data_IF_383439504517
#
_entry.id   IF_383439504517
#
_cell.length_a   1.000
_cell.length_b   1.000
_cell.length_c   1.000
_cell.angle_alpha   90.00
_cell.angle_beta   90.00
_cell.angle_gamma   90.00
#
_symmetry.space_group_name_H-M   'P 1'
#
loop_
_entity.id
_entity.type
_entity.pdbx_description
1 polymer ?
#
# COMPACT_ATOMS: atom_id res chain seq x y z
N UNK A 1 22.64 -25.38 2.18
CA UNK A 1 23.26 -23.67 1.10
C UNK A 1 22.27 -22.54 2.42
N UNK A 2 22.66 -22.09 2.53
CA UNK A 2 21.85 -20.78 2.95
C UNK A 2 21.60 -20.03 1.78
N UNK A 3 20.13 -19.77 1.67
CA UNK A 3 19.89 -19.18 0.80
C UNK A 3 20.44 -18.10 1.20
N UNK A 4 20.40 -16.61 0.04
CA UNK A 4 20.08 -15.16 0.14
C UNK A 4 19.20 -15.13 1.02
N UNK A 5 19.45 -13.92 1.37
CA UNK A 5 18.54 -13.25 3.01
C UNK A 5 17.56 -12.46 1.87
N UNK A 6 16.40 -12.78 2.74
CA UNK A 6 15.24 -12.08 1.69
C UNK A 6 15.34 -10.77 1.48
N UNK A 7 15.22 -9.91 0.60
CA UNK A 7 15.12 -8.22 0.74
C UNK A 7 14.18 -8.04 1.42
N UNK A 8 14.62 -7.14 2.07
CA UNK A 8 13.59 -5.90 2.60
C UNK A 8 12.79 -5.27 2.23
N UNK A 9 11.35 -4.88 1.85
CA UNK A 9 11.19 -3.83 1.11
C UNK A 9 10.17 -3.17 1.87
N UNK A 10 9.89 -2.32 1.72
CA UNK A 10 9.27 -0.94 2.25
C UNK A 10 7.86 -0.45 1.43
N UNK A 11 6.58 -0.46 1.73
CA UNK A 11 5.83 0.12 1.28
C UNK A 11 4.95 0.93 1.98
N UNK A 12 4.79 2.19 1.48
CA UNK A 12 4.02 3.31 2.09
C UNK A 12 2.58 3.36 0.92
N UNK A 13 1.55 2.78 1.37
CA UNK A 13 0.20 2.83 0.45
C UNK A 13 -0.74 3.65 1.28
N UNK A 14 -2.14 3.92 0.27
CA UNK A 14 -2.87 4.70 0.47
C UNK A 14 -4.33 5.05 -0.71
N UNK A 15 -4.92 4.83 -0.30
CA UNK A 15 -6.57 5.13 -0.92
C UNK A 15 -6.95 6.55 -0.91
N UNK A 16 -7.89 7.07 -2.08
CA UNK A 16 -8.80 8.10 -1.84
C UNK A 16 -9.78 7.94 -2.31
N UNK A 17 -10.98 7.97 -2.52
CA UNK A 17 -12.00 8.39 -3.61
C UNK A 17 -12.84 10.34 -3.38
N UNK A 18 -12.90 10.43 -4.24
CA UNK A 18 -13.39 11.79 -4.53
C UNK A 18 -14.63 12.32 -3.85
N UNK A 19 -15.75 11.56 -3.93
CA UNK A 19 -16.84 11.55 -3.70
C UNK A 19 -17.41 11.45 -2.12
N UNK A 20 -18.48 11.40 -1.53
CA UNK A 20 -18.87 11.19 -0.43
C UNK A 20 -19.11 9.76 -0.08
N UNK A 21 -18.93 8.69 -0.55
CA UNK A 21 -19.07 7.11 -0.54
C UNK A 21 -20.20 7.16 -0.73
N UNK A 22 -21.56 7.91 -0.94
CA UNK A 22 -22.77 7.28 -1.19
C UNK A 22 -24.05 7.29 -2.07
N UNK A 23 -22.97 7.92 -2.66
CA UNK A 23 -23.79 8.13 -4.35
C UNK A 23 -22.83 8.43 -5.16
N UNK A 24 -23.39 6.78 -6.28
CA UNK A 24 -21.93 6.85 -7.66
C UNK A 24 -22.76 7.92 -8.80
N UNK A 25 -21.50 8.08 -9.66
CA UNK A 25 -20.44 7.56 -9.48
C UNK A 25 -19.29 8.04 -8.44
N UNK A 26 -18.48 7.15 -7.58
CA UNK A 26 -17.60 7.30 -6.90
C UNK A 26 -16.24 7.34 -7.10
N UNK A 27 -15.37 8.21 -7.87
CA UNK A 27 -14.39 8.19 -8.93
C UNK A 27 -13.25 7.93 -7.34
N UNK A 28 -12.63 6.68 -7.76
CA UNK A 28 -11.30 6.60 -6.47
C UNK A 28 -9.87 5.69 -7.08
N UNK A 29 -8.96 5.93 -6.35
CA UNK A 29 -7.65 5.80 -5.98
C UNK A 29 -6.88 4.92 -5.43
N UNK A 30 -6.25 4.13 -5.71
CA UNK A 30 -5.12 3.71 -4.90
C UNK A 30 -3.36 3.70 -5.10
N UNK A 31 -2.57 3.88 -4.28
CA UNK A 31 -1.37 3.89 -4.88
C UNK A 31 -0.52 3.35 -4.01
N UNK A 32 0.85 3.53 -3.94
CA UNK A 32 1.52 2.58 -3.45
C UNK A 32 3.58 2.74 -3.73
N UNK A 33 4.04 3.61 -3.01
CA UNK A 33 5.21 3.76 -2.93
C UNK A 33 5.96 2.47 -2.33
N UNK A 34 7.02 1.83 -3.28
CA UNK A 34 7.32 0.56 -3.14
C UNK A 34 9.35 1.02 -2.96
N UNK A 35 9.79 0.68 -2.01
CA UNK A 35 11.13 0.29 -1.55
C UNK A 35 11.92 -0.79 -1.19
N UNK A 36 12.90 -0.36 -1.80
CA UNK A 36 14.06 -1.64 -1.96
C UNK A 36 15.37 -1.19 -1.95
N UNK A 37 16.15 -2.18 -1.03
CA UNK A 37 17.78 -1.76 -1.27
C UNK A 37 18.58 -1.79 -2.38
N UNK A 38 19.32 -1.17 -3.11
CA UNK A 38 19.83 -1.18 -4.51
C UNK A 38 21.29 -0.81 -4.92
N UNK A 39 22.37 -1.74 -3.81
CA UNK A 39 23.80 -1.71 -3.29
C UNK A 39 23.26 -0.45 -2.53
N UNK A 40 24.36 0.57 -2.24
CA UNK A 40 24.62 1.85 -1.46
C UNK A 40 23.44 3.03 -1.70
N UNK A 41 22.38 2.39 -2.26
CA UNK A 41 21.00 3.48 -2.33
C UNK A 41 19.90 2.63 -2.64
N UNK A 42 18.98 3.30 -2.65
CA UNK A 42 17.15 3.14 -2.02
C UNK A 42 16.86 3.04 -3.93
N UNK A 43 15.94 2.03 -4.44
CA UNK A 43 15.31 2.18 -5.42
C UNK A 43 13.90 2.42 -4.69
N UNK A 44 13.18 3.29 -5.57
CA UNK A 44 11.93 3.77 -5.49
C UNK A 44 10.93 3.42 -6.59
N UNK A 45 10.11 2.94 -6.63
CA UNK A 45 8.91 2.63 -7.61
C UNK A 45 7.37 3.27 -6.93
N UNK A 46 6.32 3.54 -8.05
CA UNK A 46 5.34 4.09 -7.44
C UNK A 46 4.17 2.57 -8.85
N UNK A 47 3.36 2.42 -7.91
CA UNK A 47 2.23 2.03 -8.91
C UNK A 47 0.91 2.19 -7.97
N UNK A 48 -0.02 2.56 -8.91
CA UNK A 48 -1.08 3.23 -9.08
C UNK A 48 -2.17 2.87 -9.63
N UNK A 49 -3.59 2.87 -9.01
CA UNK A 49 -4.83 2.33 -9.92
C UNK A 49 -5.70 3.27 -9.72
N UNK A 50 -6.98 2.86 -10.83
CA UNK A 50 -8.43 3.81 -10.45
C UNK A 50 -9.46 3.25 -10.50
N UNK A 51 -10.39 3.25 -10.33
CA UNK A 51 -11.94 2.57 -10.44
C UNK A 51 -12.86 4.19 -10.66
N UNK A 52 -13.89 3.78 -11.80
CA UNK A 52 -14.71 5.26 -12.18
C UNK A 52 -15.93 4.94 -10.99
N UNK A 53 -16.34 3.47 -9.96
CA UNK A 53 -17.47 3.61 -8.88
C UNK A 53 -16.66 2.69 -8.21
N UNK A 54 -16.44 3.33 -7.24
CA UNK A 54 -15.68 2.33 -5.84
C UNK A 54 -15.69 2.80 -4.75
N UNK A 55 -15.29 2.53 -3.53
CA UNK A 55 -15.19 2.62 -2.09
C UNK A 55 -13.58 2.96 -1.73
N UNK A 56 -13.54 3.43 -0.58
CA UNK A 56 -11.97 3.54 0.53
C UNK A 56 -11.49 2.24 0.33
N UNK A 57 -12.49 1.43 1.03
CA UNK A 57 -12.43 -0.05 1.25
C UNK A 57 -11.85 -1.08 0.38
N UNK A 58 -12.57 -1.26 -0.91
CA UNK A 58 -12.24 -1.80 -2.05
C UNK A 58 -10.85 -1.22 -2.20
N UNK A 59 -10.48 0.58 -2.80
CA UNK A 59 -8.91 0.53 -3.26
C UNK A 59 -8.26 0.25 -2.30
N UNK A 60 -8.65 0.21 -0.90
CA UNK A 60 -7.44 -0.05 0.10
C UNK A 60 -7.02 -1.82 -0.18
N UNK A 61 -7.93 -2.59 -0.27
CA UNK A 61 -7.81 -4.03 -0.93
C UNK A 61 -6.97 -4.27 -2.08
N UNK A 62 -7.76 -3.44 -2.53
CA UNK A 62 -7.00 -3.82 -4.42
C UNK A 62 -5.61 -3.04 -4.50
N UNK A 63 -5.10 -2.24 -4.09
CA UNK A 63 -4.17 -1.39 -3.66
C UNK A 63 -2.65 -2.29 -3.14
N UNK A 64 -3.44 -2.92 -2.36
CA UNK A 64 -2.57 -4.20 -1.37
C UNK A 64 -2.52 -5.68 -2.08
N UNK A 65 -3.54 -5.80 -2.68
CA UNK A 65 -3.32 -6.76 -3.72
C UNK A 65 -2.29 -6.70 -5.14
N UNK A 66 -2.53 -5.63 -5.66
CA UNK A 66 -1.85 -5.22 -6.95
C UNK A 66 -0.62 -5.17 -6.58
N UNK A 67 -0.44 -4.71 -6.06
CA UNK A 67 0.84 -3.94 -5.01
C UNK A 67 2.10 -5.56 -4.76
N UNK A 68 1.84 -6.64 -4.04
CA UNK A 68 2.13 -7.65 -3.92
C UNK A 68 1.77 -8.97 -4.89
N UNK A 69 1.30 -8.97 -5.37
CA UNK A 69 0.90 -9.84 -6.80
C UNK A 69 2.57 -9.35 -7.63
N UNK A 70 2.77 -7.96 -7.92
CA UNK A 70 3.63 -7.48 -8.31
C UNK A 70 5.31 -7.64 -7.49
N UNK A 71 5.25 -7.73 -6.52
CA UNK A 71 6.39 -8.03 -5.43
C UNK A 71 6.67 -9.42 -6.05
N UNK A 72 5.73 -10.48 -6.03
CA UNK A 72 5.98 -11.85 -6.43
C UNK A 72 6.67 -12.11 -7.72
N UNK A 73 6.57 -11.16 -9.12
CA UNK A 73 6.79 -11.18 -9.94
C UNK A 73 8.60 -10.75 -10.46
N UNK A 74 9.17 -10.19 -9.07
CA UNK A 74 10.52 -9.45 -8.81
C UNK A 74 10.89 -10.30 -8.06
N UNK A 75 9.97 -11.28 -6.67
CA UNK A 75 11.30 -11.83 -6.26
C UNK A 75 10.39 -12.72 -5.37
N UNK A 76 10.96 -14.09 -5.34
CA UNK A 76 10.32 -15.17 -4.58
C UNK A 76 9.84 -15.61 -3.59
N UNK A 77 10.67 -14.68 -2.71
CA UNK A 77 10.33 -14.46 -1.04
C UNK A 77 10.73 -12.64 -0.94
N UNK A 78 10.06 -12.18 0.01
CA UNK A 78 10.76 -11.04 0.60
C UNK A 78 10.45 -10.56 2.35
N UNK A 79 10.63 -9.59 2.67
CA UNK A 79 10.28 -9.31 4.27
C UNK A 79 9.77 -7.94 3.79
N UNK A 80 7.91 -7.88 3.84
CA UNK A 80 7.46 -6.70 3.51
C UNK A 80 7.29 -5.94 4.69
N UNK A 81 7.49 -4.31 4.77
CA UNK A 81 6.66 -3.93 5.76
C UNK A 81 5.86 -2.92 5.02
N UNK A 82 4.39 -3.19 5.17
CA UNK A 82 3.36 -2.44 4.16
C UNK A 82 2.62 -2.30 5.56
N UNK A 83 2.85 -0.61 4.75
CA UNK A 83 2.35 0.70 6.01
C UNK A 83 1.54 1.29 5.39
N UNK A 84 0.45 1.62 5.57
CA UNK A 84 -0.88 2.40 5.44
C UNK A 84 -1.48 3.16 6.50
N UNK A 85 -2.47 3.87 6.05
CA UNK A 85 -3.53 4.45 7.45
C UNK A 85 -4.70 3.94 7.07
N UNK A 86 -5.24 2.91 6.26
CA UNK A 86 -6.55 2.27 6.41
C UNK A 86 -6.61 1.06 7.60
N UNK A 87 -7.32 1.66 8.45
CA UNK A 87 -7.41 0.58 9.67
C UNK A 87 -8.09 -0.38 9.23
N UNK A 88 -9.28 -0.63 8.16
CA UNK A 88 -9.68 -1.67 7.52
C UNK A 88 -8.69 -2.74 6.53
N UNK A 89 -7.83 -2.14 6.10
CA UNK A 89 -6.93 -3.09 5.66
C UNK A 89 -5.91 -3.73 6.61
N UNK A 90 -5.14 -2.98 7.45
CA UNK A 90 -3.97 -3.33 8.77
C UNK A 90 -5.04 -4.06 9.45
N UNK A 91 -5.84 -3.85 10.32
CA UNK A 91 -6.93 -4.83 11.27
C UNK A 91 -7.49 -5.79 10.47
N UNK A 92 -7.81 -6.02 9.15
CA UNK A 92 -8.31 -6.82 8.51
C UNK A 92 -7.36 -7.94 8.19
N UNK A 93 -6.21 -7.48 8.21
CA UNK A 93 -5.16 -8.43 7.83
C UNK A 93 -4.68 -8.94 9.51
N UNK A 94 -4.13 -7.84 10.38
CA UNK A 94 -3.82 -8.69 11.90
C UNK A 94 -4.98 -9.20 12.60
N UNK A 95 -6.05 -8.91 12.35
CA UNK A 95 -6.91 -9.50 13.72
C UNK A 95 -8.03 -10.44 12.86
N UNK A 96 -8.82 -9.94 11.73
CA UNK A 96 -9.91 -10.22 10.88
C UNK A 96 -9.86 -11.65 10.34
N UNK A 97 -9.04 -11.70 9.53
CA UNK A 97 -8.58 -12.55 8.37
C UNK A 97 -7.97 -14.05 9.25
N UNK A 98 -7.68 -13.98 9.84
CA UNK A 98 -6.73 -15.15 10.42
C UNK A 98 -7.81 -15.90 10.97
N UNK A 99 -9.10 -15.08 12.14
CA UNK A 99 -10.19 -15.71 12.52
C UNK A 99 -10.68 -16.49 11.43
N UNK A 100 -11.06 -15.29 10.11
CA UNK A 100 -12.19 -16.10 9.31
C UNK A 100 -11.30 -17.12 8.84
N UNK A 101 -10.61 -17.31 8.18
CA UNK A 101 -10.05 -18.22 7.99
C UNK A 101 -9.83 -19.47 8.69
N UNK A 102 -10.38 -19.72 9.62
CA UNK A 102 -10.05 -20.82 10.95
C UNK A 102 -11.93 -20.67 10.75
N UNK A 103 -12.11 -19.97 10.43
CA UNK A 103 -14.11 -20.89 10.15
C UNK A 103 -14.63 -20.58 9.17
N UNK A 104 -13.64 -21.02 8.05
CA UNK A 104 -14.14 -21.23 6.72
C UNK A 104 -15.00 -20.17 5.44
N UNK A 105 -14.03 -18.69 6.05
CA UNK A 105 -14.78 -17.57 5.31
C UNK A 105 -16.14 -17.38 6.00
N UNK A 106 -16.49 -17.27 7.19
CA UNK A 106 -17.83 -17.29 8.00
C UNK A 106 -17.57 -16.06 9.33
N UNK A 107 -18.27 -15.85 9.71
CA UNK A 107 -18.77 -14.65 10.84
C UNK A 107 -20.07 -14.98 11.18
N UNK A 108 -20.20 -14.61 12.78
CA UNK A 108 -21.66 -14.56 13.28
C UNK A 108 -22.41 -13.52 13.14
N UNK A 109 -21.84 -12.48 12.78
CA UNK A 109 -23.10 -11.24 11.74
C UNK A 109 -23.15 -11.73 10.50
N UNK A 110 -23.19 -12.89 9.84
CA UNK A 110 -23.28 -12.69 8.51
C UNK A 110 -22.60 -12.75 7.07
N UNK A 111 -22.33 -11.88 6.41
CA UNK A 111 -21.75 -12.34 5.22
C UNK A 111 -20.34 -11.11 5.52
N UNK A 112 -19.72 -11.68 5.24
CA UNK A 112 -17.88 -10.86 5.31
C UNK A 112 -17.93 -9.41 3.91
N UNK A 113 -18.38 -8.91 4.06
CA UNK A 113 -18.50 -7.81 2.90
C UNK A 113 -16.85 -7.48 2.12
N UNK A 114 -16.84 -7.65 0.64
CA UNK A 114 -15.56 -7.50 0.12
C UNK A 114 -14.88 -9.30 0.27
N UNK A 115 -15.29 -9.91 0.43
CA UNK A 115 -14.89 -11.16 0.79
C UNK A 115 -13.93 -12.10 -0.46
N UNK A 116 -14.62 -11.62 -1.87
CA UNK A 116 -13.86 -12.02 -2.40
C UNK A 116 -12.43 -10.94 -2.92
N UNK A 117 -12.41 -10.02 -2.70
CA UNK A 117 -10.98 -9.17 -2.48
C UNK A 117 -9.99 -9.84 -1.13
N UNK A 118 -10.70 -10.00 0.24
CA UNK A 118 -10.03 -10.68 1.32
C UNK A 118 -9.08 -11.74 0.85
N UNK A 119 -10.30 -12.21 0.24
CA UNK A 119 -9.78 -13.81 -0.08
C UNK A 119 -8.31 -13.91 -1.08
N UNK A 120 -8.42 -12.33 -2.26
CA UNK A 120 -7.37 -12.68 -3.11
C UNK A 120 -6.17 -12.18 -2.42
N UNK A 121 -6.39 -11.45 -1.64
CA UNK A 121 -5.49 -10.26 -0.56
C UNK A 121 -4.52 -11.48 0.00
N UNK A 122 -5.17 -12.47 0.60
CA UNK A 122 -4.48 -13.45 1.05
C UNK A 122 -3.63 -14.40 0.47
N UNK A 123 -3.88 -14.64 -1.12
CA UNK A 123 -3.34 -15.11 -1.84
C UNK A 123 -1.95 -14.34 -2.12
N UNK A 124 -2.21 -13.33 -2.27
CA UNK A 124 -1.40 -12.26 -3.31
C UNK A 124 -0.14 -12.16 -1.72
N UNK A 125 -0.36 -11.96 -0.23
CA UNK A 125 0.34 -12.13 0.91
C UNK A 125 1.39 -13.36 0.73
N UNK A 126 0.82 -14.39 0.80
CA UNK A 126 1.28 -15.85 0.38
C UNK A 126 2.83 -16.01 0.35
N UNK A 127 3.67 -16.37 1.22
CA UNK A 127 4.65 -16.54 0.88
C UNK A 127 6.44 -15.35 0.89
N UNK A 128 5.30 -14.37 0.85
CA UNK A 128 6.30 -12.89 1.73
C UNK A 128 6.14 -13.00 3.58
N UNK A 129 7.13 -12.54 4.25
CA UNK A 129 6.98 -12.31 5.43
C UNK A 129 7.02 -10.76 5.39
N UNK A 130 5.49 -10.73 5.83
CA UNK A 130 4.55 -8.94 5.70
C UNK A 130 4.08 -9.01 7.55
N UNK A 131 4.80 -8.01 7.65
CA UNK A 131 4.40 -6.75 8.93
C UNK A 131 3.80 -5.55 8.47
N UNK A 132 2.36 -5.73 9.33
CA UNK A 132 1.51 -4.66 8.70
C UNK A 132 1.31 -3.31 9.53
N UNK A 133 1.53 -2.59 9.03
CA UNK A 133 1.99 -1.55 10.39
C UNK A 133 0.97 0.04 9.69
N UNK A 134 -0.22 0.17 10.63
CA UNK A 134 -0.55 0.98 10.50
C UNK A 134 0.04 2.59 11.22
N UNK A 135 -0.41 3.80 9.87
CA UNK A 135 -0.34 5.04 10.51
C UNK A 135 -0.94 5.84 10.82
N UNK A 136 -1.23 7.04 11.41
CA UNK A 136 -1.83 7.65 11.35
C UNK A 136 -2.34 8.78 9.87
N UNK A 137 -3.16 8.84 8.95
CA UNK A 137 -3.16 9.55 8.09
C UNK A 137 -2.88 11.19 8.01
N UNK A 138 -2.65 12.04 7.20
CA UNK A 138 -2.16 13.26 7.16
C UNK A 138 -2.00 14.12 8.50
N UNK A 139 -0.44 12.69 8.76
CA UNK A 139 0.16 13.07 10.37
C UNK A 139 1.68 13.52 10.11
N UNK A 140 2.04 13.88 8.74
CA UNK A 140 3.61 14.38 8.73
C UNK A 140 4.12 13.27 8.26
N UNK A 141 3.57 11.86 8.05
CA UNK A 141 4.58 10.98 7.26
C UNK A 141 4.53 11.08 5.81
N UNK A 142 5.46 11.68 5.48
CA UNK A 142 6.04 12.04 4.07
C UNK A 142 5.58 11.05 2.75
N UNK A 143 6.20 9.67 3.46
CA UNK A 143 6.13 8.76 2.24
C UNK A 143 4.56 8.21 2.18
N UNK A 144 3.51 8.54 3.13
CA UNK A 144 2.20 7.74 3.54
C UNK A 144 1.35 9.25 2.37
N UNK A 145 1.72 10.12 2.99
CA UNK A 145 0.89 11.39 2.17
C UNK A 145 1.70 11.75 0.87
N UNK A 146 2.79 10.96 0.59
CA UNK A 146 3.11 10.98 -0.87
C UNK A 146 2.06 9.97 -1.69
N UNK A 147 2.31 8.56 -1.29
CA UNK A 147 1.03 7.35 -1.61
C UNK A 147 -0.43 8.47 -1.59
N UNK A 148 -1.39 9.01 -0.97
CA UNK A 148 -2.15 9.87 -0.66
C UNK A 148 -2.36 10.84 -2.12
N UNK A 149 -1.37 11.83 -2.35
CA UNK A 149 -1.62 12.28 -3.04
C UNK A 149 -1.44 11.69 -4.35
N UNK A 150 -0.64 10.82 -5.07
CA UNK A 150 -0.73 9.86 -6.02
C UNK A 150 -1.58 9.01 -6.16
N UNK A 151 -2.74 8.44 -5.23
CA UNK A 151 -4.02 7.96 -5.20
C UNK A 151 -5.00 9.00 -5.36
N UNK A 152 -5.26 10.12 -4.83
CA UNK A 152 -5.93 11.33 -5.04
C UNK A 152 -6.10 11.69 -6.78
N UNK A 153 -4.71 11.84 -7.31
CA UNK A 153 -4.26 12.00 -8.89
C UNK A 153 -4.89 10.83 -9.42
N UNK A 154 -4.65 9.69 -9.29
CA UNK A 154 -4.83 8.56 -9.85
C UNK A 154 -6.83 8.61 -10.21
N UNK A 155 -7.44 8.92 -8.91
CA UNK A 155 -8.34 9.15 -8.85
C UNK A 155 -9.66 10.11 -9.83
N UNK A 156 -8.88 11.30 -9.64
CA UNK A 156 -9.07 12.33 -10.42
C UNK A 156 -9.05 12.16 -12.34
N UNK A 157 -7.87 11.34 -12.56
CA UNK A 157 -7.53 11.20 -13.90
C UNK A 157 -7.86 10.31 -14.56
N UNK A 158 -8.22 9.18 -13.62
CA UNK A 158 -8.56 7.86 -13.85
C UNK A 158 -7.79 7.09 -14.77
N UNK A 159 -6.37 7.53 -14.27
CA UNK A 159 -5.27 7.01 -14.50
C UNK A 159 -4.53 5.46 -13.63
N UNK A 160 -3.79 4.82 -14.40
CA UNK A 160 -2.99 3.74 -13.69
C UNK A 160 -1.73 3.58 -14.16
N UNK A 161 -1.03 3.05 -13.36
CA UNK A 161 0.63 2.76 -13.85
C UNK A 161 1.06 1.59 -14.59
N UNK A 162 0.07 0.66 -14.63
CA UNK A 162 0.33 -0.65 -15.56
C UNK A 162 1.46 -1.37 -14.98
N UNK A 163 1.76 -1.16 -13.65
CA UNK A 163 2.89 -1.87 -13.14
C UNK A 163 3.86 -0.91 -12.06
N UNK A 164 4.80 -1.33 -11.67
CA UNK A 164 5.78 -0.29 -10.90
C UNK A 164 6.83 0.49 -12.13
N UNK A 165 6.20 1.58 -12.36
CA UNK A 165 6.99 2.61 -12.82
C UNK A 165 8.10 3.83 -11.98
N UNK A 166 9.21 4.23 -12.24
CA UNK A 166 9.87 4.99 -11.48
C UNK A 166 9.22 5.93 -10.62
N UNK A 167 9.79 5.95 -8.91
CA UNK A 167 9.04 6.76 -8.18
C UNK A 167 8.82 8.40 -8.47
N UNK A 168 7.92 9.06 -8.27
CA UNK A 168 8.07 10.07 -8.34
C UNK A 168 8.79 11.37 -7.04
N UNK A 169 8.62 10.04 -6.02
CA UNK A 169 9.06 10.37 -4.32
C UNK A 169 9.96 11.77 -4.26
N UNK A 170 11.15 11.73 -4.90
CA UNK A 170 12.04 12.55 -4.60
C UNK A 170 11.70 13.85 -4.76
N UNK A 171 10.87 13.94 -6.60
CA UNK A 171 10.79 15.46 -7.22
C UNK A 171 9.65 15.89 -6.20
N UNK A 172 8.85 14.88 -5.05
CA UNK A 172 7.74 15.58 -4.94
C UNK A 172 8.33 15.99 -3.42
N UNK A 173 9.20 15.52 -2.49
CA UNK A 173 10.00 15.94 -1.77
C UNK A 173 10.55 17.03 -2.02
N UNK A 174 11.14 17.16 -2.63
CA UNK A 174 11.99 18.12 -3.00
C UNK A 174 10.95 19.71 -3.13
N UNK A 175 9.59 19.63 -3.78
CA UNK A 175 8.61 20.50 -3.68
C UNK A 175 8.17 20.81 -2.27
N UNK A 176 7.86 19.67 -1.95
CA UNK A 176 7.35 19.42 -0.44
C UNK A 176 8.21 21.05 0.53
N UNK A 177 9.77 20.24 0.35
CA UNK A 177 10.85 20.98 1.20
C UNK A 177 10.81 22.58 0.54
N UNK A 178 10.33 23.13 -0.24
CA UNK A 178 10.77 24.35 -0.58
C UNK A 178 9.34 25.15 -0.30
N UNK A 179 8.23 24.35 0.10
CA UNK A 179 7.10 24.98 0.99
C UNK A 179 7.35 24.72 2.81
N UNK A 180 8.54 24.59 3.07
CA UNK A 180 8.51 24.76 4.12
C UNK A 180 8.42 23.16 5.10
N UNK A 181 8.21 22.08 4.59
CA UNK A 181 7.80 20.48 5.11
C UNK A 181 8.82 19.79 5.12
N UNK A 182 8.93 18.90 5.95
CA UNK A 182 10.06 17.76 5.58
C UNK A 182 11.32 18.16 5.60
N UNK A 183 11.91 19.00 5.97
CA UNK A 183 13.15 20.00 6.04
C UNK A 183 14.22 18.96 6.62
N UNK A 184 13.98 17.95 7.54
CA UNK A 184 14.75 17.47 8.53
C UNK A 184 14.55 15.65 8.14
N UNK A 185 13.56 15.90 7.26
CA UNK A 185 13.03 14.14 7.06
C UNK A 185 14.20 13.21 6.06
N UNK A 186 14.72 12.47 6.53
CA UNK A 186 15.63 11.33 5.94
C UNK A 186 14.61 10.22 5.44
N UNK A 187 14.45 10.95 3.84
CA UNK A 187 13.61 9.09 3.17
C UNK A 187 14.38 8.28 3.31
N UNK A 188 15.89 7.51 3.45
CA UNK A 188 16.14 6.57 3.51
C UNK A 188 16.39 5.81 4.78
N UNK A 189 16.14 6.90 5.74
CA UNK A 189 16.13 5.89 7.84
C UNK A 189 15.29 4.80 7.52
N UNK A 190 13.96 5.05 7.32
CA UNK A 190 13.02 3.67 7.94
C UNK A 190 13.42 2.59 6.95
N UNK A 191 14.36 2.62 6.11
CA UNK A 191 14.56 1.30 4.63
C UNK A 191 15.43 0.43 5.47
N UNK A 192 16.43 0.95 6.23
CA UNK A 192 17.67 0.96 7.29
C UNK A 192 17.37 0.62 8.57
N UNK A 193 16.51 0.92 9.34
CA UNK A 193 15.95 0.38 10.60
C UNK A 193 16.81 -1.14 10.80
N UNK A 194 17.33 -1.42 11.34
CA UNK A 194 17.67 -2.26 12.04
C UNK A 194 16.25 -3.22 13.22
N UNK A 195 16.31 -4.02 12.62
CA UNK A 195 14.88 -5.16 13.26
C UNK A 195 15.30 -5.82 14.36
#
# INVERSE_FOLDING_TARGET
MTGAPATRVLVHADESCLGNGTEPPNPGGNAALVEAPAGDSVARWDLYECSPDTTNQKMALAGAIATLEWLHRQWKRARVVYVSDSEYLIKGMTEWVPGWIARGWRRKGGAIENLPLWQKLVQAAAGHSIEWRWVRGHAGHAKNEYANALAMRAAERQERSNGLVPSGFDTWLAHERTRGRYADYDPEEELHEPR
#
